data_IF_015765223735
#
_entry.id   IF_015765223735
#
_cell.length_a   1.000
_cell.length_b   1.000
_cell.length_c   1.000
_cell.angle_alpha   90.00
_cell.angle_beta   90.00
_cell.angle_gamma   90.00
#
_symmetry.space_group_name_H-M   'P 1'
#
loop_
_entity.id
_entity.type
_entity.pdbx_description
1 polymer ?
#
# COMPACT_ATOMS: atom_id res chain seq x y z
N UNK A 1 39.18 -28.03 7.26
CA UNK A 1 38.52 -27.14 6.83
C UNK A 1 37.37 -27.51 6.69
N UNK A 2 36.20 -27.38 7.33
CA UNK A 2 35.08 -27.41 6.66
C UNK A 2 34.19 -26.54 7.59
N UNK A 3 33.62 -25.50 6.52
CA UNK A 3 32.78 -24.36 7.28
C UNK A 3 32.34 -23.33 6.26
N UNK A 4 32.03 -24.17 4.95
CA UNK A 4 31.66 -23.08 4.14
C UNK A 4 30.20 -23.15 3.25
N UNK A 5 29.62 -24.64 2.75
CA UNK A 5 28.55 -24.71 2.38
C UNK A 5 27.30 -25.20 3.06
N UNK A 6 27.22 -25.07 4.08
CA UNK A 6 25.84 -25.18 5.01
C UNK A 6 25.15 -23.94 5.61
N UNK A 7 26.13 -23.02 4.91
CA UNK A 7 25.50 -21.84 4.86
C UNK A 7 24.78 -21.04 3.95
N UNK A 8 24.94 -21.49 2.71
CA UNK A 8 23.35 -21.10 1.37
C UNK A 8 21.86 -21.28 2.16
N UNK A 9 21.43 -20.82 1.47
CA UNK A 9 20.14 -21.37 1.15
C UNK A 9 19.59 -22.53 0.41
N UNK A 10 18.84 -23.34 0.48
CA UNK A 10 18.24 -24.57 -0.06
C UNK A 10 17.44 -24.03 -1.33
N UNK A 11 17.44 -25.25 -2.51
CA UNK A 11 17.06 -25.02 -3.75
C UNK A 11 15.86 -24.28 -3.70
N UNK A 12 15.11 -24.93 -2.36
CA UNK A 12 13.30 -24.34 -2.64
C UNK A 12 13.28 -23.20 -2.14
N UNK A 13 14.08 -22.35 -0.94
CA UNK A 13 13.92 -21.27 -0.77
C UNK A 13 14.91 -20.03 -1.96
N UNK A 14 15.84 -20.91 -2.83
CA UNK A 14 15.91 -20.24 -3.92
C UNK A 14 14.70 -19.70 -4.97
N UNK A 15 14.36 -20.91 -5.17
CA UNK A 15 13.19 -20.94 -5.78
C UNK A 15 12.21 -20.01 -5.13
N UNK A 16 12.10 -19.59 -4.57
CA UNK A 16 10.83 -18.42 -3.60
C UNK A 16 11.47 -17.81 -3.96
N UNK A 17 12.79 -17.33 -3.68
CA UNK A 17 13.00 -15.84 -4.01
C UNK A 17 12.99 -15.37 -5.66
N UNK A 18 13.44 -16.48 -6.18
CA UNK A 18 13.44 -16.29 -8.17
C UNK A 18 11.90 -15.76 -8.47
N UNK A 19 10.70 -16.61 -7.73
CA UNK A 19 9.34 -16.39 -7.87
C UNK A 19 9.12 -14.55 -6.71
N UNK A 20 9.48 -14.42 -6.16
CA UNK A 20 9.33 -13.09 -5.82
C UNK A 20 9.88 -12.50 -6.86
N UNK A 21 11.06 -12.07 -6.87
CA UNK A 21 11.99 -11.12 -8.19
C UNK A 21 10.63 -10.84 -9.10
N UNK A 22 10.53 -12.01 -9.55
CA UNK A 22 10.23 -12.27 -11.20
C UNK A 22 8.37 -11.60 -10.98
N UNK A 23 7.47 -11.54 -9.77
CA UNK A 23 6.56 -11.05 -9.52
C UNK A 23 6.49 -9.63 -9.35
N UNK A 24 7.31 -8.89 -9.04
CA UNK A 24 7.33 -7.36 -8.95
C UNK A 24 6.17 -6.69 -9.97
N UNK A 25 5.39 -6.01 -9.14
CA UNK A 25 5.06 -5.44 -9.94
C UNK A 25 5.44 -3.67 -9.79
N UNK A 26 5.18 -2.98 -11.50
CA UNK A 26 5.45 -1.58 -11.66
C UNK A 26 4.69 -0.86 -10.03
N UNK A 27 5.32 0.67 -10.68
CA UNK A 27 4.49 1.66 -9.29
C UNK A 27 3.40 1.72 -10.17
N UNK A 28 3.00 2.15 -11.74
CA UNK A 28 1.78 2.17 -12.08
C UNK A 28 1.02 0.97 -11.67
N UNK A 29 1.29 -0.20 -11.87
CA UNK A 29 0.33 -1.31 -11.55
C UNK A 29 -0.24 -1.34 -9.57
N UNK A 30 0.47 -1.00 -9.38
CA UNK A 30 0.38 -1.10 -7.40
C UNK A 30 -0.44 0.03 -7.48
N UNK A 31 -0.18 1.31 -8.34
CA UNK A 31 -1.06 2.26 -7.56
C UNK A 31 -2.57 2.01 -8.20
N UNK A 32 -2.45 1.92 -9.47
CA UNK A 32 -4.12 1.32 -10.44
C UNK A 32 -4.75 -0.04 -8.90
N UNK A 33 -3.98 -1.18 -8.71
CA UNK A 33 -4.72 -1.98 -8.06
C UNK A 33 -5.17 -0.88 -6.70
N UNK A 34 -4.28 -0.70 -6.15
CA UNK A 34 -4.42 0.70 -4.74
C UNK A 34 -5.84 1.16 -5.06
N UNK A 35 -6.44 1.95 -5.87
CA UNK A 35 -7.10 2.82 -6.27
C UNK A 35 -8.55 2.17 -6.82
N UNK A 36 -8.01 0.97 -7.67
CA UNK A 36 -9.43 0.05 -7.60
C UNK A 36 -10.21 -0.66 -6.80
N UNK A 37 -8.87 -1.18 -5.40
CA UNK A 37 -9.42 -2.03 -4.33
C UNK A 37 -10.51 -0.19 -3.08
N UNK A 38 -10.11 0.39 -3.29
CA UNK A 38 -10.59 1.82 -3.26
C UNK A 38 -12.02 2.12 -3.47
N UNK A 39 -11.81 2.35 -5.05
CA UNK A 39 -13.04 2.03 -5.30
C UNK A 39 -14.13 1.44 -5.08
N UNK A 40 -13.47 -0.03 -4.96
CA UNK A 40 -14.66 -1.73 -4.72
C UNK A 40 -14.56 -1.35 -3.09
N UNK A 41 -14.17 -0.72 -2.36
CA UNK A 41 -14.18 -0.80 -1.08
C UNK A 41 -15.54 0.37 -1.02
N UNK A 42 -15.56 1.58 -1.00
CA UNK A 42 -17.01 2.39 -1.57
C UNK A 42 -18.05 2.08 -2.09
N UNK A 43 -17.75 1.14 -2.93
CA UNK A 43 -18.88 0.41 -3.90
C UNK A 43 -19.83 -0.92 -2.90
N UNK A 44 -18.82 -1.49 -2.34
CA UNK A 44 -19.44 -2.71 -1.18
C UNK A 44 -20.18 -1.87 -0.02
N UNK A 45 -19.61 -0.42 0.58
CA UNK A 45 -20.43 -0.10 1.50
C UNK A 45 -21.52 0.89 0.93
N UNK A 46 -22.33 0.50 -0.22
CA UNK A 46 -23.06 1.03 -0.58
C UNK A 46 -24.38 0.12 0.26
N UNK A 47 -24.48 -1.12 0.02
CA UNK A 47 -25.02 -2.20 0.75
C UNK A 47 -24.77 -2.80 1.72
N UNK A 48 -23.93 -2.00 2.68
CA UNK A 48 -23.08 -3.16 4.27
C UNK A 48 -23.50 -4.63 4.77
N UNK A 49 -24.75 -4.67 4.55
CA UNK A 49 -25.44 -6.18 4.84
C UNK A 49 -26.29 -6.87 4.31
N UNK A 50 -25.63 -6.59 3.53
CA UNK A 50 -25.94 -7.72 1.73
C UNK A 50 -25.00 -8.75 1.94
N UNK A 51 -25.36 -9.82 2.03
CA UNK A 51 -24.68 -11.20 1.94
C UNK A 51 -24.23 -11.63 0.78
N UNK A 52 -22.82 -11.46 0.76
CA UNK A 52 -22.51 -12.47 -0.55
C UNK A 52 -22.12 -13.68 -0.63
N UNK A 53 -23.15 -15.10 -0.96
CA UNK A 53 -23.21 -16.32 -0.30
C UNK A 53 -21.74 -16.84 -0.90
N UNK A 54 -21.29 -16.73 -1.83
CA UNK A 54 -20.61 -17.39 -2.26
C UNK A 54 -19.27 -17.01 -1.51
N UNK A 55 -19.34 -15.87 -0.58
CA UNK A 55 -17.94 -15.62 -0.04
C UNK A 55 -18.09 -15.76 1.11
N UNK A 56 -19.47 -15.96 2.18
CA UNK A 56 -20.38 -16.39 3.55
C UNK A 56 -19.50 -14.70 4.36
N UNK A 57 -19.77 -13.44 3.54
CA UNK A 57 -19.12 -12.39 4.29
C UNK A 57 -20.08 -11.14 3.68
N UNK A 58 -20.22 -10.30 4.40
CA UNK A 58 -21.19 -9.10 3.98
C UNK A 58 -20.80 -8.22 3.38
N UNK A 59 -21.63 -7.05 2.79
CA UNK A 59 -20.90 -5.66 2.25
C UNK A 59 -19.84 -4.86 3.10
N UNK A 60 -19.88 -5.01 4.32
CA UNK A 60 -19.05 -4.17 5.25
C UNK A 60 -17.70 -5.01 5.26
N UNK A 61 -17.90 -6.44 5.58
CA UNK A 61 -16.57 -7.19 6.04
C UNK A 61 -16.23 -7.40 4.66
N UNK A 62 -16.37 -7.82 3.20
CA UNK A 62 -15.78 -6.81 2.07
C UNK A 62 -15.20 -6.11 1.78
N UNK A 63 -15.86 -5.16 1.85
CA UNK A 63 -15.34 -3.68 1.84
C UNK A 63 -13.85 -3.34 3.16
N UNK A 64 -14.01 -3.80 4.03
CA UNK A 64 -12.67 -3.62 4.77
C UNK A 64 -11.95 -4.63 4.32
N UNK A 65 -12.22 -5.83 3.73
CA UNK A 65 -11.30 -6.66 2.61
C UNK A 65 -10.71 -6.04 1.54
N UNK A 66 -11.23 -4.74 0.97
CA UNK A 66 -11.06 -4.12 -0.23
C UNK A 66 -10.00 -3.61 0.35
N UNK A 67 -10.43 -2.38 1.65
CA UNK A 67 -9.11 -1.74 1.93
C UNK A 67 -8.27 -2.14 2.63
N UNK A 68 -8.00 -3.36 3.21
CA UNK A 68 -6.86 -3.96 3.58
C UNK A 68 -5.68 -4.82 2.55
N UNK A 69 -6.41 -5.19 0.99
CA UNK A 69 -5.50 -5.10 0.17
C UNK A 69 -5.55 -3.69 -0.31
N UNK A 70 -6.11 -2.90 -0.57
CA UNK A 70 -5.49 -1.20 -1.16
C UNK A 70 -4.43 -1.09 -0.03
N UNK A 71 -4.35 -0.85 1.37
CA UNK A 71 -3.65 -0.67 2.03
C UNK A 71 -2.07 -1.32 1.61
N UNK A 72 -2.33 -2.66 1.64
CA UNK A 72 -1.04 -3.57 0.93
C UNK A 72 -0.10 -2.97 -0.34
N UNK A 73 -1.21 -2.59 -1.50
CA UNK A 73 -0.81 -2.39 -2.73
C UNK A 73 0.10 -0.87 -2.18
N UNK A 74 -0.51 0.59 -1.20
CA UNK A 74 0.13 1.26 -0.96
C UNK A 74 1.47 0.68 0.14
N UNK A 75 1.57 -0.20 0.27
CA UNK A 75 2.85 -0.32 1.22
C UNK A 75 4.03 -0.68 0.28
N UNK A 76 3.72 -1.52 -0.70
CA UNK A 76 4.23 -2.36 -1.78
C UNK A 76 4.99 -0.95 -2.97
N UNK A 77 4.09 0.16 -2.94
CA UNK A 77 3.95 1.13 -3.62
C UNK A 77 5.17 1.99 -2.62
N UNK A 78 5.12 2.26 -1.60
CA UNK A 78 5.94 3.30 -0.88
C UNK A 78 7.48 2.29 -0.52
N UNK A 79 7.86 0.56 -0.56
CA UNK A 79 8.85 -0.23 -0.26
C UNK A 79 9.89 0.39 -1.15
N UNK A 80 9.80 0.68 -2.16
CA UNK A 80 11.10 0.71 -3.54
C UNK A 80 11.33 2.00 -3.56
N UNK A 81 12.86 2.17 -2.99
CA UNK A 81 12.84 3.91 -3.36
C UNK A 81 13.03 4.36 -4.92
N UNK A 82 12.55 5.55 -4.90
CA UNK A 82 12.65 5.78 -6.24
C UNK A 82 13.59 7.39 -6.46
N UNK A 83 13.67 7.24 -7.53
CA UNK A 83 14.57 8.75 -8.50
C UNK A 83 13.85 9.23 -9.24
N UNK A 84 12.41 8.84 -9.70
CA UNK A 84 11.71 9.40 -10.25
C UNK A 84 10.52 9.78 -9.93
N UNK A 85 10.33 10.90 -10.05
CA UNK A 85 9.29 12.05 -9.88
C UNK A 85 7.83 11.75 -10.32
N UNK A 86 7.57 11.07 -11.64
CA UNK A 86 6.44 10.47 -11.34
C UNK A 86 5.93 9.39 -10.10
N UNK A 87 6.69 8.60 -9.89
CA UNK A 87 6.85 7.66 -9.46
C UNK A 87 6.06 8.53 -7.69
N UNK A 88 7.25 9.29 -7.75
CA UNK A 88 7.05 10.10 -6.10
C UNK A 88 5.59 10.28 -6.28
N UNK A 89 4.96 11.41 -7.32
CA UNK A 89 3.92 11.71 -6.96
C UNK A 89 2.93 10.65 -7.28
N UNK A 90 2.85 9.38 -7.25
CA UNK A 90 2.20 8.57 -6.83
C UNK A 90 1.76 7.84 -5.86
N UNK A 91 3.00 7.70 -5.26
CA UNK A 91 3.32 7.90 -3.76
C UNK A 91 2.62 9.24 -3.08
N UNK A 92 2.63 10.12 -3.01
CA UNK A 92 2.29 11.27 -2.25
C UNK A 92 0.80 11.29 -2.85
N UNK A 93 0.04 11.12 -4.04
CA UNK A 93 -1.28 10.82 -4.77
C UNK A 93 -1.88 9.58 -3.20
N UNK A 94 -1.33 8.48 -3.57
CA UNK A 94 -1.71 7.30 -2.08
C UNK A 94 -2.02 8.33 -1.02
N UNK A 95 -0.78 8.53 -0.24
CA UNK A 95 -1.18 9.10 0.67
C UNK A 95 -2.13 10.31 1.16
N UNK A 96 -1.89 10.86 0.36
CA UNK A 96 -3.13 12.26 0.31
C UNK A 96 -4.72 12.05 0.03
N UNK A 97 -4.90 10.83 -0.77
CA UNK A 97 -6.12 10.06 -0.50
C UNK A 97 -6.15 9.49 0.87
N UNK A 98 -5.41 8.54 1.43
CA UNK A 98 -5.57 7.90 2.21
C UNK A 98 -5.74 8.90 3.88
N UNK A 99 -5.42 9.96 4.10
CA UNK A 99 -5.07 10.60 4.84
C UNK A 99 -6.56 11.68 4.87
N UNK A 100 -7.12 11.81 4.12
CA UNK A 100 -8.74 11.35 3.63
C UNK A 100 -9.75 11.26 4.58
N UNK A 101 -9.26 9.59 4.37
CA UNK A 101 -10.03 8.61 4.78
C UNK A 101 -10.01 8.56 6.32
N UNK A 102 -11.49 9.09 6.82
CA UNK A 102 -11.86 8.68 8.42
C UNK A 102 -11.52 7.60 8.95
N UNK A 103 -11.17 7.63 10.26
CA UNK A 103 -10.61 6.86 11.08
C UNK A 103 -9.50 5.72 10.78
N UNK A 104 -8.81 6.45 9.20
CA UNK A 104 -7.96 5.17 8.54
C UNK A 104 -6.49 5.68 9.39
N UNK A 105 -6.38 6.56 10.15
CA UNK A 105 -4.86 6.24 10.80
C UNK A 105 -5.02 5.63 11.93
N UNK A 106 -6.51 5.56 12.42
CA UNK A 106 -6.42 4.59 14.12
C UNK A 106 -6.25 3.32 13.50
N UNK A 107 -7.00 2.90 12.00
CA UNK A 107 -7.47 1.33 11.67
C UNK A 107 -6.15 0.76 11.34
N UNK A 108 -4.74 1.70 10.90
CA UNK A 108 -3.98 1.23 9.86
C UNK A 108 -2.17 2.05 10.00
N UNK A 109 -1.43 1.56 9.99
CA UNK A 109 0.35 2.23 9.64
C UNK A 109 0.49 2.98 8.90
N UNK A 110 -0.15 2.31 7.85
CA UNK A 110 0.18 2.40 6.31
C UNK A 110 0.55 4.11 5.89
N UNK A 111 -0.36 4.54 6.47
CA UNK A 111 -0.49 6.00 6.23
C UNK A 111 1.11 6.55 6.78
N UNK A 112 1.79 6.12 7.69
CA UNK A 112 3.03 6.73 8.33
C UNK A 112 3.90 5.98 7.54
N UNK A 113 3.61 4.92 7.30
CA UNK A 113 4.91 4.16 6.50
C UNK A 113 4.89 4.56 4.97
N UNK A 114 4.02 5.20 4.23
CA UNK A 114 3.58 5.48 3.11
C UNK A 114 4.68 6.94 3.07
N UNK A 115 3.90 8.17 4.32
CA UNK A 115 4.67 9.29 4.67
C UNK A 115 6.14 9.18 4.50
N UNK A 116 6.74 8.40 5.40
CA UNK A 116 8.32 8.21 5.56
C UNK A 116 8.59 7.91 4.32
N UNK A 117 8.45 7.19 3.70
CA UNK A 117 9.08 6.18 2.38
C UNK A 117 8.65 7.80 1.19
N UNK A 118 7.27 8.49 1.13
CA UNK A 118 7.48 9.52 0.08
C UNK A 118 8.53 11.06 0.67
N UNK A 119 8.59 11.16 2.15
CA UNK A 119 9.88 11.97 2.62
C UNK A 119 11.28 11.61 2.12
N UNK A 120 11.12 10.45 2.53
CA UNK A 120 12.90 9.85 1.85
C UNK A 120 13.36 10.04 0.46
N UNK A 121 12.31 9.51 -0.27
CA UNK A 121 12.79 9.77 -1.92
C UNK A 121 12.36 11.07 -2.19
N UNK A 122 11.89 12.12 -1.92
CA UNK A 122 11.36 13.51 -2.07
C UNK A 122 12.85 13.82 -1.71
N UNK A 123 13.55 13.74 -0.41
CA UNK A 123 14.60 14.19 0.15
C UNK A 123 15.43 13.93 -1.12
N UNK A 124 15.77 12.81 -1.38
CA UNK A 124 17.02 11.98 -2.07
C UNK A 124 16.84 12.96 -3.63
N UNK A 125 15.90 13.32 -3.69
CA UNK A 125 15.67 13.98 -4.99
C UNK A 125 16.00 15.90 -5.16
N UNK A 126 16.16 15.93 -3.79
CA UNK A 126 16.01 17.48 -3.77
C UNK A 126 14.39 18.42 -3.44
N UNK A 127 13.55 17.54 -3.29
CA UNK A 127 12.05 17.89 -3.68
C UNK A 127 11.85 18.15 -1.99
N UNK A 128 11.12 19.31 -1.67
CA UNK A 128 10.89 19.80 -0.07
C UNK A 128 9.04 19.56 -0.26
N UNK A 129 8.49 18.55 0.48
CA UNK A 129 7.21 18.30 0.78
C UNK A 129 6.72 18.74 1.86
N UNK A 130 5.86 19.88 0.96
CA UNK A 130 4.70 20.82 2.19
C UNK A 130 3.79 19.55 2.81
N UNK A 131 4.27 20.45 3.94
CA UNK A 131 2.42 19.54 5.23
C UNK A 131 1.15 19.96 4.39
N UNK A 132 0.44 19.30 4.50
CA UNK A 132 -1.05 19.50 4.24
C UNK A 132 -1.63 20.78 5.13
N UNK A 133 -2.11 21.78 4.30
CA UNK A 133 -3.25 22.96 4.90
C UNK A 133 -3.94 22.17 6.07
N UNK A 134 -4.72 21.02 5.95
CA UNK A 134 -5.36 20.50 7.31
C UNK A 134 -4.55 19.92 7.96
N UNK A 135 -4.48 19.63 8.69
CA UNK A 135 -4.29 18.50 9.87
C UNK A 135 -5.39 17.01 9.82
N UNK A 136 -5.05 15.76 9.43
CA UNK A 136 -6.06 15.22 9.32
C UNK A 136 -6.87 15.36 10.83
N UNK A 137 -8.00 14.89 10.74
CA UNK A 137 -9.07 14.43 11.68
C UNK A 137 -9.27 15.86 12.55
N UNK A 138 -9.60 16.99 11.55
CA UNK A 138 -10.29 18.01 12.17
C UNK A 138 -11.65 18.86 11.47
N UNK A 139 -12.37 17.72 11.77
CA UNK A 139 -13.57 17.86 11.07
C UNK A 139 -14.56 17.98 12.43
N UNK A 140 -14.99 19.46 12.66
CA UNK A 140 -16.09 19.54 13.84
C UNK A 140 -17.27 18.62 13.81
#
# INVERSE_FOLDING_TARGET
MAGRDDALPNDSEMRFYARAYAAQASADELFLRWETYQAHAMLLEQSPDRVYKDYGLNGRQLAEGARIAARRMALLLGEAPTAIREVLALKVHAFESLVQLEGELQRSHTIRMLETAMKADGQAMGIVLLPFDQPPGQRQ
#
